data_IF_118954709633
#
_entry.id   IF_118954709633
#
_cell.length_a   1.000
_cell.length_b   1.000
_cell.length_c   1.000
_cell.angle_alpha   90.00
_cell.angle_beta   90.00
_cell.angle_gamma   90.00
#
_symmetry.space_group_name_H-M   'P 1'
#
loop_
_entity.id
_entity.type
_entity.pdbx_description
1 polymer ?
#
# COMPACT_ATOMS: atom_id res chain seq x y z
N UNK A 1 -16.88 8.19 -6.05
CA UNK A 1 -17.19 8.69 -7.23
C UNK A 1 -17.83 10.53 -7.43
N UNK A 2 -18.60 11.27 -6.44
CA UNK A 2 -19.09 12.39 -7.09
C UNK A 2 -17.92 13.59 -6.56
N UNK A 3 -16.83 12.89 -5.82
CA UNK A 3 -16.12 14.05 -4.99
C UNK A 3 -15.19 14.08 -6.14
N UNK A 4 -14.70 13.39 -6.34
CA UNK A 4 -13.57 13.31 -7.53
C UNK A 4 -14.18 13.84 -8.74
N UNK A 5 -15.23 14.09 -9.61
CA UNK A 5 -16.02 14.85 -10.69
C UNK A 5 -15.91 16.22 -9.95
N UNK A 6 -16.31 16.30 -8.62
CA UNK A 6 -16.39 17.92 -8.00
C UNK A 6 -14.96 18.61 -8.38
N UNK A 7 -14.09 17.60 -7.80
CA UNK A 7 -12.78 18.06 -8.00
C UNK A 7 -12.41 18.91 -9.16
N UNK A 8 -12.49 17.67 -9.97
CA UNK A 8 -11.84 17.70 -11.45
C UNK A 8 -13.02 19.40 -12.05
N UNK A 9 -14.29 19.10 -11.61
CA UNK A 9 -14.89 20.47 -12.08
C UNK A 9 -14.12 21.68 -12.02
N UNK A 10 -13.84 22.01 -10.28
CA UNK A 10 -13.13 22.94 -9.84
C UNK A 10 -11.90 22.88 -10.54
N UNK A 11 -11.35 21.98 -10.50
CA UNK A 11 -9.65 22.42 -11.13
C UNK A 11 -9.72 23.46 -12.71
N UNK A 12 -10.45 22.81 -12.96
CA UNK A 12 -11.03 23.43 -13.91
C UNK A 12 -11.50 24.83 -14.33
N UNK A 13 -12.66 25.07 -13.41
CA UNK A 13 -13.94 25.91 -13.41
C UNK A 13 -12.86 27.29 -12.83
N UNK A 14 -12.15 27.15 -11.67
CA UNK A 14 -11.42 28.15 -11.40
C UNK A 14 -10.42 28.74 -12.20
N UNK A 15 -9.63 28.13 -12.30
CA UNK A 15 -8.65 28.96 -14.02
C UNK A 15 -9.74 29.45 -15.21
N UNK A 16 -10.62 29.20 -15.50
CA UNK A 16 -11.87 29.78 -16.21
C UNK A 16 -12.35 31.41 -15.89
N UNK A 17 -12.92 30.80 -14.84
CA UNK A 17 -13.50 32.15 -13.55
C UNK A 17 -12.23 33.30 -13.33
N UNK A 18 -10.82 32.11 -13.31
CA UNK A 18 -10.24 33.52 -12.89
C UNK A 18 -9.62 34.44 -14.13
N UNK A 19 -9.84 33.95 -15.34
CA UNK A 19 -9.54 34.31 -16.83
C UNK A 19 -10.46 35.02 -16.93
N UNK A 20 -11.83 35.15 -16.97
CA UNK A 20 -13.34 35.72 -17.01
C UNK A 20 -13.33 36.87 -15.94
N UNK A 21 -12.94 36.91 -14.70
CA UNK A 21 -12.87 38.11 -13.73
C UNK A 21 -11.75 38.62 -14.34
N UNK A 22 -10.84 38.59 -15.38
CA UNK A 22 -9.77 39.71 -15.51
C UNK A 22 -10.43 40.51 -16.82
N UNK A 23 -11.81 40.53 -16.93
CA UNK A 23 -12.16 41.21 -17.98
C UNK A 23 -13.30 42.37 -17.34
N UNK A 24 -13.41 42.16 -15.88
CA UNK A 24 -14.51 43.08 -14.75
C UNK A 24 -13.08 43.97 -13.93
N UNK A 25 -13.81 45.07 -13.84
CA UNK A 25 -13.10 45.92 -12.78
C UNK A 25 -13.58 45.53 -11.22
N UNK A 26 -12.61 44.35 -11.19
CA UNK A 26 -12.98 43.66 -9.48
C UNK A 26 -12.07 43.40 -8.99
N UNK A 27 -11.28 44.07 -8.24
CA UNK A 27 -9.73 43.21 -7.90
C UNK A 27 -9.98 42.37 -6.74
N UNK A 28 -10.83 42.41 -6.41
CA UNK A 28 -11.10 41.45 -5.52
C UNK A 28 -11.20 39.80 -5.59
N UNK A 29 -12.28 40.04 -6.80
CA UNK A 29 -12.14 39.08 -7.63
C UNK A 29 -11.71 38.44 -8.45
N UNK A 30 -10.69 38.53 -9.25
CA UNK A 30 -9.08 38.40 -10.06
C UNK A 30 -8.43 37.76 -8.76
N UNK A 31 -8.08 38.40 -7.23
CA UNK A 31 -7.43 38.04 -6.45
C UNK A 31 -7.52 36.89 -5.64
N UNK A 32 -8.98 36.59 -5.48
CA UNK A 32 -9.11 35.92 -4.39
C UNK A 32 -9.30 34.28 -6.19
N UNK A 33 -10.23 34.74 -6.83
CA UNK A 33 -9.91 33.48 -7.82
C UNK A 33 -8.58 33.01 -8.19
N UNK A 34 -7.95 33.79 -8.45
CA UNK A 34 -5.98 33.42 -8.65
C UNK A 34 -5.27 32.66 -7.67
N UNK A 35 -5.59 33.05 -6.54
CA UNK A 35 -5.65 32.40 -4.99
C UNK A 35 -6.06 31.00 -5.07
N UNK A 36 -7.62 30.49 -5.03
CA UNK A 36 -7.83 29.55 -5.36
C UNK A 36 -7.34 28.48 -6.57
N UNK A 37 -7.50 29.01 -7.70
CA UNK A 37 -6.55 28.39 -8.57
C UNK A 37 -5.49 27.53 -8.67
N UNK A 38 -4.46 28.83 -7.63
CA UNK A 38 -3.01 27.76 -7.35
C UNK A 38 -3.06 26.82 -6.55
N UNK A 39 -4.27 27.20 -5.27
CA UNK A 39 -4.13 26.54 -4.30
C UNK A 39 -4.78 25.12 -4.79
N UNK A 40 -5.74 24.95 -5.50
CA UNK A 40 -6.65 24.05 -5.97
C UNK A 40 -5.48 23.04 -7.41
N UNK A 41 -4.14 23.90 -7.53
CA UNK A 41 -3.28 22.83 -8.28
C UNK A 41 -2.43 22.16 -7.54
N UNK A 42 -2.19 22.75 -6.00
CA UNK A 42 -0.93 22.15 -5.41
C UNK A 42 -2.03 21.16 -4.48
N UNK A 43 -3.40 21.32 -4.31
CA UNK A 43 -3.93 20.52 -3.37
C UNK A 43 -4.04 19.28 -4.33
N UNK A 44 -4.54 19.75 -5.47
CA UNK A 44 -4.66 18.17 -6.32
C UNK A 44 -3.29 17.28 -6.45
N UNK A 45 -1.91 17.91 -6.59
CA UNK A 45 -0.86 17.04 -6.57
C UNK A 45 -0.86 16.58 -5.38
N UNK A 46 -1.22 17.16 -3.87
CA UNK A 46 -0.76 16.79 -2.88
C UNK A 46 -1.86 15.33 -2.65
N UNK A 47 -3.09 15.49 -3.19
CA UNK A 47 -3.79 14.39 -2.79
C UNK A 47 -3.56 12.98 -3.75
N UNK A 48 -3.19 13.40 -4.78
CA UNK A 48 -2.61 12.59 -5.46
C UNK A 48 -1.11 11.84 -5.39
N UNK A 49 -0.21 12.66 -4.60
CA UNK A 49 0.81 11.85 -4.08
C UNK A 49 0.51 11.69 -2.63
N UNK A 50 -0.73 11.44 -2.20
CA UNK A 50 -0.92 11.20 -0.67
C UNK A 50 -1.44 9.63 -0.75
N UNK A 51 -1.97 9.27 -2.15
CA UNK A 51 -2.72 8.12 -2.73
C UNK A 51 -1.87 6.85 -2.72
N UNK A 52 -1.03 8.00 -3.97
CA UNK A 52 0.06 7.04 -4.35
C UNK A 52 0.62 6.32 -3.11
N UNK A 53 1.33 7.31 -1.90
CA UNK A 53 1.85 6.89 -0.94
C UNK A 53 1.39 5.43 0.03
N UNK A 54 -0.14 5.44 -0.01
CA UNK A 54 -0.76 5.00 0.60
C UNK A 54 -1.24 3.63 -0.02
N UNK A 55 -1.30 3.93 -1.54
CA UNK A 55 -1.59 2.41 -2.31
C UNK A 55 -0.32 2.01 -2.28
N UNK A 56 0.96 2.41 -2.04
CA UNK A 56 2.10 1.47 -2.29
C UNK A 56 2.64 1.12 -0.85
N UNK A 57 2.12 1.81 0.08
CA UNK A 57 2.12 1.40 1.96
C UNK A 57 1.01 0.33 2.23
N UNK A 58 -0.29 0.32 1.26
CA UNK A 58 -1.11 -0.83 1.42
C UNK A 58 -0.70 -1.97 0.51
N UNK A 59 -0.23 -2.10 -0.48
CA UNK A 59 0.66 -3.32 -1.56
C UNK A 59 1.65 -3.98 -0.60
N UNK A 60 2.86 -3.31 -0.05
CA UNK A 60 3.65 -3.31 0.80
C UNK A 60 3.09 -4.07 2.09
N UNK A 61 2.17 -3.61 2.83
CA UNK A 61 1.35 -4.48 3.91
C UNK A 61 1.02 -5.81 3.90
N UNK A 62 0.03 -5.89 2.99
CA UNK A 62 -0.66 -7.35 2.14
C UNK A 62 0.29 -8.33 1.59
N UNK A 63 1.27 -7.86 0.51
CA UNK A 63 2.34 -8.91 0.54
C UNK A 63 3.32 -9.54 1.53
N UNK A 64 3.53 -8.39 2.76
CA UNK A 64 4.47 -9.03 4.04
C UNK A 64 3.94 -9.92 4.52
N UNK A 65 2.51 -9.81 4.64
CA UNK A 65 1.38 -10.56 5.71
C UNK A 65 1.32 -12.13 4.82
N UNK A 66 1.23 -12.19 3.48
CA UNK A 66 1.37 -13.06 2.37
C UNK A 66 2.58 -14.15 2.66
N UNK A 67 3.95 -13.19 2.55
CA UNK A 67 4.84 -13.84 2.92
C UNK A 67 5.20 -14.76 4.18
N UNK A 68 4.88 -13.71 5.38
CA UNK A 68 4.96 -14.41 6.73
C UNK A 68 3.50 -15.50 6.78
N UNK A 69 2.59 -15.23 6.75
CA UNK A 69 1.94 -16.35 7.07
C UNK A 69 1.79 -17.98 5.81
N UNK A 70 2.33 -18.10 5.03
CA UNK A 70 3.01 -18.94 4.42
C UNK A 70 3.98 -19.40 4.65
N UNK A 71 5.14 -18.62 4.70
CA UNK A 71 6.61 -19.04 5.45
C UNK A 71 6.01 -19.95 7.43
N UNK A 72 5.07 -19.32 7.87
CA UNK A 72 4.85 -19.85 9.30
C UNK A 72 3.98 -21.79 8.79
N UNK A 73 2.92 -21.37 7.76
CA UNK A 73 1.71 -22.71 7.44
C UNK A 73 3.09 -23.99 7.29
N UNK A 74 4.06 -23.48 5.79
CA UNK A 74 5.20 -24.44 5.45
C UNK A 74 5.95 -25.12 6.43
N UNK A 75 6.99 -23.68 7.46
CA UNK A 75 7.16 -24.38 8.51
C UNK A 75 6.46 -25.06 9.43
N UNK A 76 5.69 -24.82 9.94
CA UNK A 76 3.83 -26.03 10.41
C UNK A 76 4.07 -27.42 9.76
N UNK A 77 4.20 -27.34 8.33
CA UNK A 77 4.26 -28.31 7.52
C UNK A 77 5.56 -29.45 7.60
N UNK A 78 6.65 -29.30 8.19
CA UNK A 78 7.82 -29.93 8.44
C UNK A 78 8.67 -29.88 6.63
N UNK A 79 8.58 -28.70 6.16
CA UNK A 79 9.09 -27.95 5.33
C UNK A 79 10.28 -26.97 5.33
N UNK A 80 10.65 -27.11 6.25
CA UNK A 80 12.06 -26.07 6.73
C UNK A 80 12.45 -25.82 5.60
N UNK A 81 13.44 -26.71 5.03
CA UNK A 81 14.56 -27.19 4.00
C UNK A 81 14.24 -25.95 2.78
N UNK A 82 13.06 -26.49 2.31
CA UNK A 82 12.40 -25.47 0.98
C UNK A 82 12.40 -24.23 1.31
N UNK A 83 11.71 -23.88 2.59
CA UNK A 83 11.36 -22.65 3.15
C UNK A 83 12.73 -21.80 2.94
N UNK A 84 13.69 -22.42 3.74
CA UNK A 84 15.19 -21.92 3.84
C UNK A 84 15.81 -21.31 2.18
N UNK A 85 15.34 -22.58 1.68
CA UNK A 85 16.06 -22.17 0.49
C UNK A 85 15.74 -21.52 -0.38
N UNK A 86 14.23 -20.74 -0.69
CA UNK A 86 13.42 -20.06 -1.19
C UNK A 86 13.58 -18.87 -0.87
N UNK A 87 13.63 -18.82 0.89
CA UNK A 87 13.98 -17.82 1.69
C UNK A 87 15.42 -16.57 1.24
N UNK A 88 16.30 -17.57 0.89
CA UNK A 88 17.55 -16.86 0.50
C UNK A 88 17.29 -16.46 -0.84
N UNK A 89 16.54 -17.10 -1.73
CA UNK A 89 16.66 -16.67 -3.52
C UNK A 89 15.94 -15.34 -3.29
N UNK A 90 14.55 -15.37 -2.38
CA UNK A 90 13.62 -14.15 -2.19
C UNK A 90 14.98 -12.81 -1.54
N UNK A 91 15.82 -13.42 -0.77
CA UNK A 91 16.25 -11.99 0.08
C UNK A 91 17.35 -11.85 -1.05
N UNK A 92 18.26 -12.69 -1.81
CA UNK A 92 19.35 -12.32 -2.80
C UNK A 92 18.55 -11.57 -4.24
N UNK A 93 17.42 -11.93 -4.22
CA UNK A 93 16.55 -11.09 -5.57
C UNK A 93 16.23 -9.34 -5.04
N UNK A 94 16.17 -9.49 -3.73
CA UNK A 94 15.38 -8.30 -2.89
C UNK A 94 16.69 -7.65 -3.08
N UNK A 95 16.44 -6.50 -4.06
CA UNK A 95 16.90 -5.30 -4.36
C UNK A 95 16.26 -4.13 -4.63
N UNK A 96 15.79 -3.22 -3.00
CA UNK A 96 15.19 -2.13 -3.23
C UNK A 96 15.67 -0.81 -3.46
N UNK A 97 14.84 -0.76 -4.69
CA UNK A 97 15.31 0.83 -4.98
C UNK A 97 14.44 1.70 -5.30
N UNK A 98 14.90 3.09 -5.88
CA UNK A 98 13.44 3.92 -5.82
C UNK A 98 12.86 3.29 -7.02
N UNK A 99 13.25 2.75 -7.84
CA UNK A 99 13.14 2.22 -9.47
C UNK A 99 12.21 0.91 -9.33
N UNK A 100 12.39 0.32 -8.44
CA UNK A 100 12.16 -1.89 -8.60
C UNK A 100 11.23 -1.28 -6.87
N UNK A 101 10.38 -0.76 -6.10
CA UNK A 101 9.93 -0.68 -5.21
C UNK A 101 8.51 -1.59 -5.44
N UNK A 102 8.22 -1.70 -6.99
CA UNK A 102 6.97 -2.18 -6.93
C UNK A 102 6.89 -3.18 -7.52
N UNK A 103 8.26 -4.27 -7.42
CA UNK A 103 8.72 -5.16 -7.79
C UNK A 103 8.56 -6.36 -6.11
N UNK A 104 8.04 -5.98 -5.54
CA UNK A 104 8.05 -6.87 -4.36
C UNK A 104 7.13 -7.42 -3.58
N UNK A 105 5.90 -7.56 -4.61
CA UNK A 105 4.80 -8.32 -4.18
C UNK A 105 5.41 -9.47 -5.36
N UNK A 106 5.38 -8.90 -6.16
CA UNK A 106 6.10 -9.93 -7.80
C UNK A 106 7.32 -10.94 -6.81
N UNK A 107 7.92 -10.39 -5.83
CA UNK A 107 9.01 -11.18 -5.82
C UNK A 107 8.35 -12.24 -4.33
N UNK A 108 6.93 -11.84 -3.98
CA UNK A 108 6.84 -12.58 -2.84
C UNK A 108 5.68 -14.01 -3.52
N UNK A 109 4.60 -13.03 -4.35
CA UNK A 109 4.45 -14.34 -5.34
C UNK A 109 4.75 -15.90 -5.69
N UNK A 110 6.36 -15.19 -6.29
CA UNK A 110 7.23 -16.05 -6.71
C UNK A 110 7.41 -17.16 -5.23
N UNK A 111 8.00 -16.91 -4.60
CA UNK A 111 8.30 -16.86 -3.37
C UNK A 111 7.39 -18.13 -2.27
N UNK A 112 5.94 -17.61 -2.58
CA UNK A 112 4.63 -18.00 -1.83
C UNK A 112 4.53 -19.37 -3.12
N UNK A 113 4.37 -19.72 -4.18
CA UNK A 113 4.10 -20.53 -5.25
C UNK A 113 5.31 -21.61 -5.11
N UNK A 114 6.80 -21.19 -4.99
CA UNK A 114 7.51 -22.29 -4.74
C UNK A 114 7.75 -22.85 -3.52
N UNK A 115 7.22 -21.99 -2.51
CA UNK A 115 6.95 -22.99 -1.23
C UNK A 115 6.11 -24.02 -1.14
N UNK A 116 4.83 -23.56 -1.34
CA UNK A 116 3.42 -24.07 -0.97
C UNK A 116 3.03 -24.31 -2.53
N UNK A 117 2.03 -25.50 -2.42
CA UNK A 117 1.10 -26.50 -3.78
C UNK A 117 -0.17 -25.47 -3.04
N UNK A 118 -0.80 -24.78 -2.14
CA UNK A 118 -1.75 -24.32 -2.24
C UNK A 118 -1.33 -22.81 -1.36
N UNK A 119 -0.69 -21.77 -1.89
CA UNK A 119 -0.78 -20.89 -1.27
C UNK A 119 -1.74 -20.06 -0.84
N UNK A 120 -1.76 -19.31 0.13
CA UNK A 120 -2.40 -18.59 0.95
C UNK A 120 -2.76 -17.18 0.19
N UNK A 121 -3.53 -16.69 -0.53
CA UNK A 121 -3.36 -15.12 -0.99
C UNK A 121 -4.26 -14.50 -0.52
N UNK A 122 -4.30 -13.31 -0.06
CA UNK A 122 -4.59 -12.03 -0.13
C UNK A 122 -6.19 -11.85 -0.68
N UNK A 123 -6.37 -12.29 -1.84
CA UNK A 123 -7.03 -11.71 -2.89
C UNK A 123 -8.34 -12.35 -2.83
N UNK A 124 -8.28 -13.35 -1.68
CA UNK A 124 -9.53 -14.63 -1.89
C UNK A 124 -10.61 -14.50 -0.43
N UNK A 125 -10.72 -13.06 -0.01
CA UNK A 125 -11.76 -12.62 1.08
C UNK A 125 -11.71 -13.75 1.93
N UNK A 126 -10.17 -14.32 2.22
CA UNK A 126 -10.12 -15.43 3.13
C UNK A 126 -10.12 -14.64 4.75
N UNK A 127 -11.27 -14.91 5.83
CA UNK A 127 -11.66 -14.57 7.31
C UNK A 127 -10.09 -14.25 8.19
N UNK A 128 -9.15 -15.19 7.66
CA UNK A 128 -8.05 -14.56 8.34
C UNK A 128 -7.38 -13.64 8.59
N UNK A 129 -7.56 -12.40 7.46
CA UNK A 129 -6.96 -11.44 6.46
C UNK A 129 -7.99 -10.37 7.47
N UNK A 130 -8.89 -11.08 8.01
CA UNK A 130 -9.19 -9.48 9.22
C UNK A 130 -8.66 -8.90 10.08
N UNK A 131 -8.55 -7.65 10.14
CA UNK A 131 -7.54 -6.95 10.50
C UNK A 131 -8.01 -6.88 12.08
N UNK A 132 -8.49 -8.34 12.03
CA UNK A 132 -8.81 -8.43 14.23
C UNK A 132 -7.16 -9.12 14.57
N UNK A 133 -6.88 -8.15 15.05
CA UNK A 133 -5.77 -8.35 15.91
C UNK A 133 -6.30 -10.01 17.11
N UNK A 134 -5.35 -10.55 16.68
CA UNK A 134 -6.07 -12.41 17.69
C UNK A 134 -5.23 -12.15 18.69
N UNK A 135 -5.23 -11.82 19.61
CA UNK A 135 -5.31 -11.15 21.24
C UNK A 135 -3.81 -12.13 21.25
N UNK A 136 -2.42 -12.34 21.28
CA UNK A 136 -1.08 -13.18 20.81
C UNK A 136 -0.60 -13.48 22.37
N UNK A 137 -1.50 -14.74 23.17
CA UNK A 137 -0.84 -14.30 24.59
C UNK A 137 0.03 -16.00 23.97
N UNK A 138 1.45 -15.29 24.08
CA UNK A 138 2.18 -15.80 24.53
C UNK A 138 2.90 -17.28 25.40
N UNK A 139 3.06 -18.58 24.67
CA UNK A 139 2.66 -19.71 25.38
C UNK A 139 4.04 -19.54 26.79
N UNK A 140 3.07 -20.34 27.94
CA UNK A 140 3.89 -19.87 29.14
C UNK A 140 4.77 -21.12 29.03
N UNK A 141 5.43 -20.77 28.84
CA UNK A 141 7.62 -21.04 29.04
C UNK A 141 7.30 -22.12 30.34
N UNK A 142 6.52 -23.58 30.07
CA UNK A 142 7.44 -24.38 31.03
C UNK A 142 8.72 -24.38 31.55
N UNK A 143 8.90 -24.12 32.56
CA UNK A 143 10.19 -24.45 33.96
C UNK A 143 10.48 -25.21 33.14
N UNK A 144 11.56 -25.34 32.32
CA UNK A 144 12.04 -26.73 32.41
C UNK A 144 12.56 -27.08 33.45
N UNK A 145 12.11 -28.10 34.56
CA UNK A 145 12.77 -28.62 35.99
C UNK A 145 13.85 -29.22 35.49
N UNK A 146 15.01 -28.54 36.36
CA UNK A 146 15.89 -29.48 36.17
C UNK A 146 16.18 -30.80 37.41
N UNK A 147 17.34 -31.87 37.14
CA UNK A 147 17.17 -33.05 37.34
C UNK A 147 18.11 -33.63 38.66
#
# INVERSE_FOLDING_TARGET
>A
MPVLELILLLVVAFPIAWLIAEFYDNRAARITLGVCAIAMSFGVAWIVGSLDRLQSNIYFSEATKDLIQNTIIELENDRADDVLTELRVLRDDFRPTYETRDDYDVLVDRYIHSISEAPVEHSDGDPRWSHEMVDYTPPETEEVGEP
#
